data_IF_654217868150
#
_entry.id   IF_654217868150
#
_cell.length_a   1.000
_cell.length_b   1.000
_cell.length_c   1.000
_cell.angle_alpha   90.00
_cell.angle_beta   90.00
_cell.angle_gamma   90.00
#
_symmetry.space_group_name_H-M   'P 1'
#
loop_
_entity.id
_entity.type
_entity.pdbx_description
1 polymer ?
#
# COMPACT_ATOMS: atom_id res chain seq x y z
N UNK A 1 -20.82 6.07 25.04
CA UNK A 1 -20.28 4.50 25.19
C UNK A 1 -20.53 4.22 26.57
N UNK A 2 -21.10 3.17 26.90
CA UNK A 2 -21.29 2.43 27.76
C UNK A 2 -20.02 1.61 28.62
N UNK A 3 -19.15 1.51 28.13
CA UNK A 3 -17.77 1.27 28.34
C UNK A 3 -16.92 0.96 27.14
N UNK A 4 -15.96 0.33 27.62
CA UNK A 4 -14.13 0.77 26.62
C UNK A 4 -14.17 0.05 25.37
N UNK A 5 -15.01 -1.12 26.00
CA UNK A 5 -14.77 -1.88 24.75
C UNK A 5 -15.99 -1.10 23.28
N UNK A 6 -17.68 -0.73 23.45
CA UNK A 6 -17.95 -0.30 23.01
C UNK A 6 -17.19 1.49 22.27
N UNK A 7 -16.58 1.55 22.91
CA UNK A 7 -15.70 2.79 22.46
C UNK A 7 -14.63 2.32 21.45
N UNK A 8 -14.09 1.34 22.39
CA UNK A 8 -12.59 0.88 20.72
C UNK A 8 -13.60 0.38 19.95
N UNK A 9 -14.56 -0.46 19.50
CA UNK A 9 -14.91 -1.31 18.91
C UNK A 9 -15.61 0.18 17.81
N UNK A 10 -15.87 1.01 18.25
CA UNK A 10 -16.63 2.69 17.10
C UNK A 10 -15.49 3.08 16.72
N UNK A 11 -14.08 3.38 17.45
CA UNK A 11 -12.87 3.99 16.85
C UNK A 11 -12.39 2.97 15.84
N UNK A 12 -12.09 1.57 16.38
CA UNK A 12 -11.63 1.21 15.32
C UNK A 12 -12.54 0.64 13.89
N UNK A 13 -14.04 0.89 13.99
CA UNK A 13 -14.81 1.11 12.98
C UNK A 13 -14.98 2.36 11.94
N UNK A 14 -14.79 3.34 12.55
CA UNK A 14 -14.70 4.62 12.22
C UNK A 14 -13.37 5.04 11.19
N UNK A 15 -12.28 4.58 11.91
CA UNK A 15 -10.84 4.13 11.46
C UNK A 15 -10.67 3.35 9.78
N UNK A 16 -11.58 2.82 10.02
CA UNK A 16 -11.74 1.23 9.23
C UNK A 16 -12.85 2.44 8.14
N UNK A 17 -13.54 3.16 8.25
CA UNK A 17 -14.26 3.46 7.05
C UNK A 17 -13.20 4.75 6.30
N UNK A 18 -12.41 4.99 5.99
CA UNK A 18 -11.54 5.51 5.74
C UNK A 18 -11.38 4.99 4.66
N UNK A 19 -10.69 3.86 5.63
CA UNK A 19 -9.56 3.00 3.73
C UNK A 19 -10.69 2.06 3.61
N UNK A 20 -12.09 1.72 3.70
CA UNK A 20 -13.21 1.22 3.11
C UNK A 20 -14.25 2.41 2.01
N UNK A 21 -14.79 3.39 2.51
CA UNK A 21 -15.62 3.82 1.88
C UNK A 21 -14.87 5.12 1.09
N UNK A 22 -14.15 5.77 2.46
CA UNK A 22 -13.15 6.72 1.82
C UNK A 22 -11.99 6.20 0.42
N UNK A 23 -11.69 5.05 0.56
CA UNK A 23 -10.60 4.37 -0.62
C UNK A 23 -11.09 4.90 -1.91
N UNK A 24 -10.06 5.36 -3.08
CA UNK A 24 -9.98 5.60 -4.26
C UNK A 24 -10.68 4.41 -5.18
N UNK A 25 -11.76 5.36 -5.43
CA UNK A 25 -12.88 4.26 -6.48
C UNK A 25 -12.15 3.27 -7.58
N UNK A 26 -11.32 3.59 -8.38
CA UNK A 26 -10.38 2.82 -9.33
C UNK A 26 -9.62 1.39 -9.03
N UNK A 27 -8.87 2.23 -7.81
CA UNK A 27 -8.12 1.16 -7.32
C UNK A 27 -8.11 0.25 -6.26
N UNK A 28 -9.22 1.28 -5.27
CA UNK A 28 -9.67 0.52 -3.73
C UNK A 28 -8.48 1.03 -3.01
N UNK A 29 -7.68 1.37 -3.23
CA UNK A 29 -6.40 2.03 -2.25
C UNK A 29 -6.55 3.20 -1.11
N UNK A 30 -6.15 3.08 -0.27
CA UNK A 30 -5.99 4.56 0.30
C UNK A 30 -5.87 5.94 -0.30
N UNK A 31 -6.57 7.06 -0.62
CA UNK A 31 -6.24 8.07 -0.58
C UNK A 31 -5.41 9.15 0.19
N UNK A 32 -4.53 9.81 -0.69
CA UNK A 32 -3.55 10.37 0.13
C UNK A 32 -4.06 11.00 1.57
N UNK A 33 -5.16 11.71 1.49
CA UNK A 33 -5.70 12.41 2.12
C UNK A 33 -7.35 12.55 1.74
N UNK A 34 -8.37 13.40 2.87
CA UNK A 34 -9.47 13.47 2.21
C UNK A 34 -9.87 14.77 3.10
N UNK A 35 -10.17 16.16 2.30
CA UNK A 35 -10.76 16.94 2.30
C UNK A 35 -12.72 16.80 2.60
N UNK A 36 -12.51 17.29 4.00
CA UNK A 36 -14.20 16.96 4.61
C UNK A 36 -15.10 18.35 3.21
N UNK A 37 -14.13 19.34 3.11
CA UNK A 37 -15.06 20.78 2.63
C UNK A 37 -14.96 20.16 0.99
N UNK A 38 -13.96 19.03 0.82
CA UNK A 38 -14.36 18.47 -0.44
C UNK A 38 -13.48 19.32 -2.01
N UNK A 39 -12.41 20.56 -1.14
CA UNK A 39 -12.00 21.65 -2.06
C UNK A 39 -10.26 21.33 -1.34
N UNK A 40 -9.94 21.21 -2.83
CA UNK A 40 -8.63 20.67 -3.09
C UNK A 40 -7.49 21.00 -4.33
N UNK A 41 -7.40 22.54 -3.29
CA UNK A 41 -6.49 23.36 -3.84
C UNK A 41 -4.93 23.01 -4.12
N UNK A 42 -4.56 21.72 -4.38
CA UNK A 42 -3.31 21.19 -4.46
C UNK A 42 -3.34 19.90 -5.99
N UNK A 43 -4.77 19.44 -6.03
CA UNK A 43 -5.62 18.50 -6.97
C UNK A 43 -5.11 17.57 -6.77
N UNK A 44 -5.05 17.00 -5.53
CA UNK A 44 -4.62 15.59 -4.96
C UNK A 44 -5.84 15.12 -4.55
N UNK A 45 -7.25 15.10 -4.98
CA UNK A 45 -8.34 14.21 -4.67
C UNK A 45 -7.73 12.74 -4.95
N UNK A 46 -7.39 12.65 -6.11
CA UNK A 46 -7.20 11.57 -6.74
C UNK A 46 -5.66 10.65 -6.65
N UNK A 47 -4.85 11.53 -5.39
CA UNK A 47 -3.41 10.80 -5.12
C UNK A 47 -4.04 9.65 -4.43
N UNK A 48 -3.20 8.25 -4.32
CA UNK A 48 -3.23 7.42 -3.46
C UNK A 48 -1.76 7.45 -3.46
N UNK A 49 -1.42 6.46 -1.52
CA UNK A 49 -0.60 6.59 -0.87
C UNK A 49 -0.46 4.88 -0.69
N UNK A 50 1.30 4.84 -0.90
CA UNK A 50 1.27 3.58 -0.97
C UNK A 50 1.14 2.85 0.32
N UNK A 51 2.55 3.47 1.55
CA UNK A 51 2.80 2.89 2.56
C UNK A 51 1.21 3.30 3.70
N UNK A 52 0.55 4.03 3.58
CA UNK A 52 -1.10 4.31 4.21
C UNK A 52 -2.13 3.25 3.19
N UNK A 53 -1.89 2.67 2.19
CA UNK A 53 -2.61 1.90 1.43
C UNK A 53 -2.07 -0.13 2.25
N UNK A 54 -0.69 -0.13 2.54
CA UNK A 54 -0.62 -0.91 3.51
C UNK A 54 -1.28 -1.32 4.62
N UNK A 55 -0.89 -0.18 5.26
CA UNK A 55 -2.27 0.35 6.96
C UNK A 55 -3.32 -0.29 6.70
N UNK A 56 -4.47 0.32 5.28
CA UNK A 56 -5.48 0.17 5.03
C UNK A 56 -5.79 -1.21 4.52
N UNK A 57 -5.09 -2.21 3.97
CA UNK A 57 -4.41 -3.46 3.89
C UNK A 57 -4.87 -4.27 4.33
N UNK A 58 -3.90 -4.67 5.77
CA UNK A 58 -4.07 -4.67 7.32
C UNK A 58 -5.46 -4.46 8.01
N UNK A 59 -5.93 -3.42 7.69
CA UNK A 59 -7.37 -2.73 8.64
C UNK A 59 -8.34 -3.65 7.86
N UNK A 60 -8.20 -4.46 6.58
CA UNK A 60 -9.23 -5.12 5.68
C UNK A 60 -9.55 -6.45 6.41
N UNK A 61 -8.59 -6.86 6.34
CA UNK A 61 -8.29 -8.02 7.46
C UNK A 61 -9.04 -8.08 8.59
N UNK A 62 -8.63 -6.98 9.40
CA UNK A 62 -8.74 -7.06 10.91
C UNK A 62 -11.07 -6.64 10.65
N UNK A 63 -11.30 -5.63 9.78
CA UNK A 63 -12.63 -5.68 9.19
C UNK A 63 -13.51 -6.93 9.51
N UNK A 64 -12.80 -8.04 8.22
CA UNK A 64 -13.30 -9.02 8.35
C UNK A 64 -13.20 -9.88 9.51
N UNK A 65 -12.28 -9.96 10.28
CA UNK A 65 -11.95 -10.63 11.73
C UNK A 65 -13.22 -10.35 12.56
N UNK A 66 -13.47 -8.93 13.15
CA UNK A 66 -14.67 -8.16 13.60
C UNK A 66 -15.85 -8.19 12.34
N UNK A 67 -16.33 -8.87 11.65
CA UNK A 67 -17.32 -8.55 11.26
C UNK A 67 -17.48 -7.04 11.02
N UNK A 68 -17.14 -6.06 10.20
CA UNK A 68 -17.29 -5.22 9.79
C UNK A 68 -17.90 -5.37 8.36
N UNK A 69 -17.21 -6.25 7.62
CA UNK A 69 -17.59 -6.59 6.52
C UNK A 69 -17.61 -8.24 6.00
N UNK A 70 -18.27 -8.43 5.27
CA UNK A 70 -18.21 -10.13 5.22
C UNK A 70 -16.63 -10.52 4.69
N UNK A 71 -16.57 -11.96 4.80
CA UNK A 71 -14.91 -11.94 3.89
C UNK A 71 -15.25 -11.97 2.44
N UNK A 72 -16.39 -12.04 2.34
CA UNK A 72 -16.25 -12.21 0.58
C UNK A 72 -16.11 -10.56 -0.12
N UNK A 73 -16.41 -9.71 0.75
CA UNK A 73 -16.60 -8.56 0.02
C UNK A 73 -15.26 -8.07 0.27
N UNK A 74 -14.42 -8.26 1.89
CA UNK A 74 -13.16 -8.20 2.07
C UNK A 74 -12.03 -8.55 0.71
N UNK A 75 -12.36 -9.93 0.77
CA UNK A 75 -11.72 -10.87 -0.34
C UNK A 75 -11.75 -10.29 -2.11
N UNK A 76 -12.82 -9.80 -2.45
CA UNK A 76 -13.24 -9.25 -3.62
C UNK A 76 -12.18 -7.47 -3.52
N UNK A 77 -12.60 -6.66 -2.65
CA UNK A 77 -11.78 -5.66 -2.37
C UNK A 77 -10.06 -6.02 -2.59
N UNK A 78 -9.79 -6.62 -2.14
CA UNK A 78 -8.38 -7.27 -1.41
C UNK A 78 -7.80 -7.71 -3.02
N UNK A 79 -8.63 -8.32 -3.91
CA UNK A 79 -8.50 -8.80 -5.58
C UNK A 79 -8.45 -7.52 -6.14
N UNK A 80 -9.42 -6.80 -6.04
CA UNK A 80 -9.20 -5.85 -7.24
C UNK A 80 -7.89 -4.70 -6.61
N UNK A 81 -8.03 -4.23 -5.32
CA UNK A 81 -6.40 -4.15 -5.07
C UNK A 81 -5.57 -4.38 -5.56
N UNK A 82 -5.13 -5.87 -5.62
CA UNK A 82 -3.93 -6.42 -6.03
C UNK A 82 -3.98 -6.57 -7.78
N UNK A 83 -5.15 -6.69 -8.15
CA UNK A 83 -4.94 -6.80 -9.65
C UNK A 83 -4.71 -5.10 -10.23
N UNK A 84 -4.71 -3.95 -9.49
CA UNK A 84 -4.81 -2.66 -9.61
C UNK A 84 -2.82 -2.33 -9.54
N UNK A 85 -2.58 -2.85 -8.61
CA UNK A 85 -1.48 -3.09 -7.90
C UNK A 85 -0.21 -3.71 -9.13
N UNK A 86 -0.67 -4.77 -9.56
CA UNK A 86 0.28 -5.82 -10.73
C UNK A 86 0.02 -4.78 -12.18
N UNK A 87 -0.15 -3.64 -12.49
CA UNK A 87 -0.75 -2.86 -13.27
C UNK A 87 -0.54 -1.36 -13.09
N UNK A 88 -0.32 -0.94 -12.51
CA UNK A 88 0.74 0.20 -11.69
C UNK A 88 1.93 0.61 -12.13
N UNK A 89 2.84 1.64 -12.04
CA UNK A 89 3.58 1.78 -12.14
C UNK A 89 4.85 1.40 -11.05
N UNK A 90 5.98 0.30 -11.53
CA UNK A 90 6.77 0.13 -10.60
C UNK A 90 7.77 0.41 -11.79
N UNK A 91 9.06 0.18 -10.22
CA UNK A 91 10.16 0.69 -11.04
C UNK A 91 11.60 -0.49 -10.54
N UNK A 92 11.90 -1.21 -11.02
CA UNK A 92 12.83 -2.28 -10.44
C UNK A 92 11.37 -3.48 -9.23
N UNK A 93 10.38 -3.40 -9.44
CA UNK A 93 9.28 -4.06 -8.83
C UNK A 93 8.76 -3.52 -7.78
N UNK A 94 9.25 -1.99 -7.41
CA UNK A 94 8.94 -1.20 -6.18
C UNK A 94 7.90 -0.24 -6.75
N UNK A 95 7.06 -0.17 -5.94
CA UNK A 95 6.25 1.32 -6.19
C UNK A 95 6.36 2.54 -5.33
N UNK A 96 5.82 3.59 -6.31
CA UNK A 96 6.10 5.00 -5.77
C UNK A 96 5.49 5.07 -4.27
N UNK A 97 6.25 6.41 -4.12
CA UNK A 97 5.45 6.77 -3.25
C UNK A 97 3.75 7.22 -2.96
N UNK A 98 3.64 8.01 -4.43
CA UNK A 98 2.23 8.51 -4.57
C UNK A 98 1.95 7.58 -6.01
N UNK A 99 0.85 7.18 -6.08
CA UNK A 99 0.32 6.82 -7.14
C UNK A 99 -1.03 7.72 -7.79
N UNK A 100 -1.45 8.04 -8.97
CA UNK A 100 -2.59 8.50 -9.57
C UNK A 100 -3.55 7.59 -9.51
N UNK A 101 -4.19 7.83 -8.96
CA UNK A 101 -5.70 6.63 -8.44
C UNK A 101 -6.21 6.21 -9.91
N UNK A 102 -7.16 6.94 -10.88
CA UNK A 102 -7.52 6.46 -11.93
C UNK A 102 -6.37 6.02 -12.82
N UNK A 103 -5.52 6.26 -13.17
CA UNK A 103 -4.36 5.62 -14.18
C UNK A 103 -3.17 5.02 -13.87
N UNK A 104 -2.83 4.38 -12.13
CA UNK A 104 -1.87 3.76 -11.57
C UNK A 104 -0.68 4.27 -12.36
N UNK A 105 -0.29 5.39 -12.76
CA UNK A 105 0.76 6.43 -12.84
C UNK A 105 1.40 6.92 -12.08
N UNK A 106 2.69 7.08 -11.72
CA UNK A 106 3.32 7.52 -10.59
C UNK A 106 3.25 8.89 -10.54
N UNK A 107 2.85 9.55 -9.14
CA UNK A 107 2.52 10.92 -8.62
C UNK A 107 3.57 11.37 -8.24
N UNK A 108 4.81 11.99 -8.65
CA UNK A 108 5.92 12.44 -8.25
C UNK A 108 5.52 13.44 -6.58
N UNK A 109 6.22 13.14 -5.42
CA UNK A 109 6.33 12.96 -4.31
C UNK A 109 7.01 14.58 -4.23
N UNK A 110 8.31 14.47 -4.55
CA UNK A 110 9.07 15.30 -5.16
C UNK A 110 9.99 15.80 -6.26
N UNK A 111 10.50 16.44 -6.78
CA UNK A 111 11.41 16.62 -7.69
C UNK A 111 11.81 15.23 -8.19
N UNK A 112 12.99 14.88 -7.39
CA UNK A 112 13.49 13.35 -7.63
C UNK A 112 12.95 12.23 -6.38
N UNK A 113 11.81 12.60 -6.54
CA UNK A 113 11.02 10.94 -5.59
C UNK A 113 10.21 11.05 -6.46
N UNK A 114 10.42 10.71 -7.53
CA UNK A 114 9.29 10.48 -8.92
C UNK A 114 9.57 9.05 -9.78
N UNK A 115 9.76 8.11 -8.58
CA UNK A 115 10.60 6.59 -9.19
C UNK A 115 9.78 5.80 -7.86
N UNK A 116 10.59 4.58 -7.83
CA UNK A 116 11.05 3.62 -6.67
C UNK A 116 10.92 3.80 -5.17
N UNK A 117 9.74 3.97 -4.44
CA UNK A 117 10.20 3.79 -3.28
C UNK A 117 10.50 2.35 -2.03
N UNK A 118 11.22 2.33 -1.81
CA UNK A 118 11.53 0.88 -1.37
C UNK A 118 10.83 0.78 0.43
N UNK A 119 10.80 1.82 1.03
CA UNK A 119 9.76 1.99 2.20
C UNK A 119 8.33 1.89 2.23
N UNK A 120 7.74 2.66 1.36
CA UNK A 120 6.41 2.31 1.27
C UNK A 120 5.99 1.55 0.39
N UNK A 121 6.39 1.12 0.05
CA UNK A 121 6.26 -0.71 -0.99
C UNK A 121 7.02 -1.57 0.22
N UNK A 122 7.47 -1.65 1.48
CA UNK A 122 7.81 -2.61 2.46
C UNK A 122 6.28 -2.79 3.57
N UNK A 123 6.20 -1.15 3.38
CA UNK A 123 4.49 -1.12 4.32
C UNK A 123 3.68 -1.87 3.43
N UNK A 124 3.70 -1.80 2.14
CA UNK A 124 2.63 -2.59 1.32
C UNK A 124 2.66 -4.01 1.77
N UNK A 125 3.86 -4.24 0.95
CA UNK A 125 4.28 -5.96 0.48
C UNK A 125 3.91 -6.40 2.12
N UNK A 126 4.46 -5.98 3.33
CA UNK A 126 3.91 -6.75 4.93
C UNK A 126 2.71 -7.09 5.15
N UNK A 127 2.02 -6.10 4.14
CA UNK A 127 0.53 -6.19 4.74
C UNK A 127 0.26 -7.47 3.28
N UNK A 128 0.72 -6.98 2.73
CA UNK A 128 -0.24 -8.48 0.94
C UNK A 128 0.45 -9.58 1.30
N UNK A 129 1.66 -9.69 2.19
CA UNK A 129 2.15 -10.93 2.85
C UNK A 129 1.03 -11.75 3.88
N UNK A 130 0.85 -10.57 4.92
CA UNK A 130 -0.18 -10.84 5.85
C UNK A 130 -1.82 -11.23 4.99
N UNK A 131 -2.11 -10.89 4.03
CA UNK A 131 -3.40 -11.12 3.19
C UNK A 131 -3.04 -12.58 2.70
N UNK A 132 -1.74 -13.00 1.65
CA UNK A 132 -1.46 -14.10 1.36
C UNK A 132 -1.56 -15.07 2.65
N UNK A 133 -0.52 -15.01 3.38
CA UNK A 133 -0.86 -15.96 4.63
C UNK A 133 -2.48 -16.40 5.36
N UNK A 134 -3.63 -15.10 5.38
CA UNK A 134 -4.43 -15.58 5.64
C UNK A 134 -5.46 -15.97 4.46
N UNK A 135 -5.45 -16.03 3.28
CA UNK A 135 -6.13 -16.52 2.23
C UNK A 135 -5.51 -18.22 1.65
N UNK A 136 -4.30 -18.14 1.98
CA UNK A 136 -3.72 -19.29 1.02
C UNK A 136 -4.36 -20.87 1.03
N UNK A 137 -4.92 -20.64 1.81
CA UNK A 137 -5.86 -21.99 2.46
C UNK A 137 -7.72 -22.41 2.24
N UNK A 138 -7.63 -20.58 1.25
CA UNK A 138 -9.03 -20.91 1.19
C UNK A 138 -9.89 -21.46 -0.01
N UNK A 139 -10.47 -20.70 -0.56
CA UNK A 139 -11.47 -21.31 -2.20
C UNK A 139 -10.68 -20.97 -3.21
N UNK A 140 -10.64 -20.95 -4.24
CA UNK A 140 -10.23 -20.84 -5.30
C UNK A 140 -9.30 -19.43 -5.88
N UNK A 141 -10.56 -18.58 -5.59
CA UNK A 141 -10.25 -17.46 -5.33
C UNK A 141 -8.75 -16.91 -4.48
N UNK A 142 -9.55 -16.97 -3.38
CA UNK A 142 -8.38 -16.94 -2.31
C UNK A 142 -7.25 -17.45 -2.56
N UNK A 143 -7.14 -18.75 -3.26
CA UNK A 143 -5.25 -19.19 -3.56
C UNK A 143 -4.84 -18.70 -4.94
N UNK A 144 -5.96 -18.14 -5.44
CA UNK A 144 -5.39 -17.02 -7.02
C UNK A 144 -5.29 -15.89 -6.40
N UNK A 145 -5.61 -14.99 -5.40
CA UNK A 145 -5.11 -14.09 -5.10
C UNK A 145 -4.03 -13.92 -4.28
N UNK A 146 -3.26 -15.44 -2.98
CA UNK A 146 -2.39 -15.93 -2.66
C UNK A 146 -1.10 -15.47 -3.53
N UNK A 147 -1.20 -16.19 -4.88
CA UNK A 147 -0.80 -16.46 -5.70
C UNK A 147 -0.37 -15.22 -6.74
N UNK A 148 -1.24 -14.14 -6.96
CA UNK A 148 -1.11 -12.85 -7.67
C UNK A 148 0.11 -11.87 -6.49
N UNK A 149 0.04 -12.34 -5.14
CA UNK A 149 0.38 -11.62 -4.35
C UNK A 149 2.04 -12.19 -4.22
N UNK A 150 2.01 -13.37 -3.92
CA UNK A 150 3.32 -13.88 -4.32
C UNK A 150 4.58 -13.56 -5.60
N UNK A 151 3.73 -13.44 -6.81
CA UNK A 151 4.29 -12.86 -7.87
C UNK A 151 4.88 -11.65 -7.75
N UNK A 152 4.04 -10.65 -7.31
CA UNK A 152 4.52 -9.44 -6.75
C UNK A 152 5.56 -9.31 -5.89
N UNK A 153 5.60 -10.18 -4.85
CA UNK A 153 6.42 -10.06 -4.28
C UNK A 153 8.18 -10.53 -4.56
N UNK A 154 7.97 -11.47 -5.76
CA UNK A 154 9.09 -11.92 -5.97
C UNK A 154 9.60 -10.88 -7.03
N UNK A 155 8.79 -10.12 -7.81
CA UNK A 155 8.95 -9.13 -8.58
C UNK A 155 9.97 -8.05 -7.70
N UNK A 156 10.14 -8.05 -6.62
CA UNK A 156 10.47 -6.93 -6.60
C UNK A 156 12.51 -6.89 -6.12
N UNK A 157 12.90 -6.38 -7.31
CA UNK A 157 14.44 -6.12 -6.90
C UNK A 157 15.39 -5.54 -5.88
N UNK A 158 15.25 -6.43 -4.83
CA UNK A 158 15.82 -5.60 -3.33
C UNK A 158 17.32 -5.55 -4.10
N UNK A 159 17.62 -6.48 -4.82
CA UNK A 159 19.62 -6.16 -5.51
C UNK A 159 19.97 -4.74 -6.14
N UNK A 160 18.84 -4.36 -6.93
CA UNK A 160 18.84 -3.01 -7.11
C UNK A 160 18.76 -2.00 -6.38
N UNK A 161 18.47 -2.19 -5.35
CA UNK A 161 17.88 -1.24 -4.25
C UNK A 161 18.90 -0.82 -3.22
N UNK A 162 20.21 -2.02 -3.44
CA UNK A 162 21.38 -1.81 -3.24
C UNK A 162 22.82 -1.36 -3.57
N UNK A 163 22.22 -0.32 -4.46
CA UNK A 163 22.74 0.88 -5.17
C UNK A 163 24.24 0.15 -6.08
N UNK A 164 24.46 -0.85 -6.74
CA UNK A 164 25.77 -1.16 -7.58
C UNK A 164 26.67 -1.85 -5.84
N UNK A 165 25.90 -2.85 -5.54
CA UNK A 165 26.07 -4.10 -4.56
C UNK A 165 26.38 -3.16 -3.45
N UNK A 166 26.44 -2.26 -2.43
CA UNK A 166 26.57 -2.17 -1.63
C UNK A 166 25.88 -2.99 -0.48
N UNK A 167 26.47 -2.74 1.37
CA UNK A 167 25.94 -3.44 2.17
C UNK A 167 24.45 -2.57 3.03
N UNK A 168 23.78 -1.71 2.05
CA UNK A 168 23.02 -0.95 2.79
C UNK A 168 21.79 -0.81 1.53
N UNK A 169 20.42 -1.43 1.88
CA UNK A 169 19.42 -0.52 0.67
C UNK A 169 19.24 0.70 1.06
N UNK A 170 18.71 1.26 -0.17
CA UNK A 170 18.45 2.34 -0.29
C UNK A 170 16.86 2.91 -0.51
N UNK A 171 16.38 4.06 -0.10
CA UNK A 171 15.20 4.09 0.07
C UNK A 171 14.47 4.40 -1.33
N UNK A 172 15.10 5.19 -2.39
CA UNK A 172 14.50 6.05 -3.87
C UNK A 172 15.43 5.35 -4.57
N UNK A 173 14.78 5.05 -5.70
CA UNK A 173 15.66 5.20 -7.18
C UNK A 173 14.82 5.93 -8.22
N UNK A 174 14.87 6.80 -8.89
CA UNK A 174 14.26 7.61 -9.94
C UNK A 174 14.93 7.19 -11.35
N UNK A 175 14.11 7.01 -12.05
CA UNK A 175 14.04 6.55 -13.75
C UNK A 175 14.56 8.18 -14.68
N UNK A 176 14.40 9.06 -13.79
CA UNK A 176 15.27 10.29 -14.51
C UNK A 176 16.23 10.69 -13.64
N UNK A 177 16.60 10.52 -12.67
CA UNK A 177 17.97 11.29 -11.35
C UNK A 177 18.31 10.23 -11.09
N UNK A 178 17.84 8.87 -11.27
CA UNK A 178 18.92 7.43 -10.87
C UNK A 178 19.05 7.80 -9.04
N UNK A 179 20.17 7.42 -8.55
CA UNK A 179 20.40 7.55 -6.89
C UNK A 179 20.20 9.34 -6.73
N UNK A 180 20.66 10.48 -6.98
CA UNK A 180 20.44 11.44 -6.55
C UNK A 180 20.09 11.78 -5.27
N UNK A 181 18.82 11.07 -4.60
CA UNK A 181 18.76 11.18 -3.34
C UNK A 181 19.29 10.70 -1.90
N UNK A 182 20.25 9.76 -2.68
CA UNK A 182 21.34 9.38 -1.80
C UNK A 182 21.08 9.04 -0.77
N UNK A 183 19.88 8.39 -0.09
CA UNK A 183 19.29 7.77 0.93
C UNK A 183 18.96 6.20 1.48
N UNK A 184 20.79 6.03 1.96
CA UNK A 184 20.77 4.59 2.44
C UNK A 184 19.85 4.29 3.96
N UNK A 185 18.83 2.90 4.16
CA UNK A 185 18.47 2.99 4.76
C UNK A 185 19.13 2.56 6.25
N UNK A 186 19.27 3.48 7.16
CA UNK A 186 19.94 3.21 8.19
C UNK A 186 19.77 3.50 9.46
N UNK A 187 19.93 3.06 10.65
CA UNK A 187 19.36 3.23 12.34
C UNK A 187 17.98 2.64 12.43
N UNK A 188 17.63 3.23 13.73
CA UNK A 188 16.44 2.51 14.61
C UNK A 188 15.60 3.55 14.00
N UNK A 189 14.53 3.15 13.01
CA UNK A 189 13.40 4.03 12.45
C UNK A 189 12.37 3.71 11.55
N UNK A 190 11.18 3.53 10.89
CA UNK A 190 10.46 3.04 10.07
C UNK A 190 11.15 2.07 9.34
N UNK A 191 12.45 2.37 8.87
CA UNK A 191 12.88 1.43 8.08
C UNK A 191 13.14 0.30 8.39
N UNK A 192 12.94 0.07 9.81
CA UNK A 192 13.25 -1.58 9.67
C UNK A 192 11.98 -2.84 9.48
N UNK A 193 10.87 -2.18 8.54
CA UNK A 193 10.37 -3.18 8.24
C UNK A 193 10.73 -3.72 6.41
N UNK A 194 12.06 -2.82 5.69
CA UNK A 194 12.50 -3.08 4.88
C UNK A 194 13.74 -4.19 4.62
#
# INVERSE_FOLDING_TARGET
FANDDELLDYIQKTHFNYMWEGAEKTSGLACERIHLDNVYPQQDQDVITIGGSGFGIAGLLVAIERNFINREEGVARLTKIVDYLAKADRFHGVWPHWLHGPTGKVKPFGTKDDGGDLVESSFLMQSLLCVRQYVKDGNEKEKALAAKIDELWHGMEFDWYRNGDQNVLYWHWSPNYGWEMNFPLEGYNECLIT
#
